data_IF_430336968229
#
_entry.id   IF_430336968229
#
_cell.length_a   1.000
_cell.length_b   1.000
_cell.length_c   1.000
_cell.angle_alpha   90.00
_cell.angle_beta   90.00
_cell.angle_gamma   90.00
#
_symmetry.space_group_name_H-M   'P 1'
#
loop_
_entity.id
_entity.type
_entity.pdbx_description
1 polymer ?
#
# COMPACT_ATOMS: atom_id res chain seq x y z
N UNK A 1 10.97 0.98 -15.53
CA UNK A 1 9.55 1.09 -15.99
C UNK A 1 8.65 0.75 -14.81
N UNK A 2 7.26 1.86 -14.36
CA UNK A 2 5.99 1.39 -13.66
C UNK A 2 6.02 1.88 -12.25
N UNK A 3 6.52 3.25 -12.15
CA UNK A 3 5.84 3.73 -10.95
C UNK A 3 4.89 4.39 -10.88
N UNK A 4 4.30 4.42 -12.71
CA UNK A 4 2.70 4.88 -12.59
C UNK A 4 1.74 3.89 -12.60
N UNK A 5 1.88 2.99 -13.05
CA UNK A 5 1.27 1.29 -12.36
C UNK A 5 1.13 0.93 -11.00
N UNK A 6 2.01 1.23 -10.49
CA UNK A 6 1.92 0.52 -9.29
C UNK A 6 1.27 2.01 -8.09
N UNK A 7 0.88 3.34 -8.46
CA UNK A 7 0.05 4.55 -8.07
C UNK A 7 -1.30 4.02 -8.49
N UNK A 8 -1.37 3.17 -9.83
CA UNK A 8 -2.73 3.45 -10.34
C UNK A 8 -3.68 2.00 -9.18
N UNK A 9 -2.78 0.97 -9.53
CA UNK A 9 -2.92 0.08 -8.60
C UNK A 9 -3.69 0.18 -7.39
N UNK A 10 -2.41 1.23 -5.96
CA UNK A 10 -2.82 1.69 -5.08
C UNK A 10 -4.04 2.47 -4.54
N UNK A 11 -4.36 3.21 -6.11
CA UNK A 11 -5.76 3.68 -5.98
C UNK A 11 -6.95 3.36 -5.98
N UNK A 12 -6.66 1.77 -6.55
CA UNK A 12 -7.62 0.93 -7.18
C UNK A 12 -8.35 0.20 -5.62
N UNK A 13 -7.17 0.08 -5.39
CA UNK A 13 -7.33 -0.86 -3.66
C UNK A 13 -7.91 0.16 -3.03
N UNK A 14 -7.38 1.21 -3.12
CA UNK A 14 -8.41 2.08 -1.32
C UNK A 14 -9.45 2.36 -2.09
N UNK A 15 -9.55 2.30 -3.16
CA UNK A 15 -11.15 2.63 -3.31
C UNK A 15 -11.80 1.37 -3.58
N UNK A 16 -11.80 0.39 -3.21
CA UNK A 16 -12.49 -1.01 -2.88
C UNK A 16 -12.25 -0.83 -1.30
N UNK A 17 -11.35 -0.43 -0.08
CA UNK A 17 -11.62 -0.41 0.44
C UNK A 17 -12.56 0.19 1.51
N UNK A 18 -12.41 1.44 0.69
CA UNK A 18 -13.37 2.44 0.97
C UNK A 18 -14.20 2.26 0.82
N UNK A 19 -15.28 1.56 -0.25
CA UNK A 19 -16.41 1.46 -0.84
C UNK A 19 -16.94 0.49 0.51
N UNK A 20 -16.50 -0.49 1.09
CA UNK A 20 -16.77 -1.92 2.15
C UNK A 20 -16.46 -1.40 3.93
N UNK A 21 -16.13 0.18 3.68
CA UNK A 21 -15.73 0.48 5.28
C UNK A 21 -16.29 1.41 5.46
N UNK A 22 -17.12 1.94 6.30
CA UNK A 22 -18.01 2.92 6.82
C UNK A 22 -16.61 4.15 7.73
N UNK A 23 -15.65 3.57 7.74
CA UNK A 23 -14.57 4.51 8.46
C UNK A 23 -14.30 5.57 7.17
N UNK A 24 -13.71 6.81 8.00
CA UNK A 24 -12.88 7.98 7.24
C UNK A 24 -11.42 7.21 6.79
N UNK A 25 -10.92 6.50 7.92
CA UNK A 25 -9.27 6.25 7.85
C UNK A 25 -9.41 4.36 7.17
N UNK A 26 -8.40 4.93 5.98
CA UNK A 26 -8.24 3.21 5.61
C UNK A 26 -7.26 2.84 6.48
N UNK A 27 -6.93 1.43 7.24
CA UNK A 27 -6.59 0.52 7.35
C UNK A 27 -5.60 0.09 6.44
N UNK A 28 -3.94 0.66 7.10
CA UNK A 28 -2.87 0.01 6.15
C UNK A 28 -2.90 -1.39 6.21
N UNK A 29 -2.97 -2.17 7.34
CA UNK A 29 -3.08 -3.72 7.06
C UNK A 29 -4.00 -4.31 6.23
N UNK A 30 -4.94 -3.39 6.04
CA UNK A 30 -6.21 -4.15 5.21
C UNK A 30 -5.68 -3.74 4.01
N UNK A 31 -5.34 -2.49 3.72
CA UNK A 31 -4.89 -2.22 2.47
C UNK A 31 -3.67 -3.01 1.74
N UNK A 32 -2.24 -3.60 2.75
CA UNK A 32 -1.70 -4.32 2.20
C UNK A 32 -1.99 -5.89 2.17
N UNK A 33 -3.31 -6.31 2.81
CA UNK A 33 -3.94 -7.94 2.42
C UNK A 33 -4.49 -7.38 0.49
N UNK A 34 -5.22 -6.86 0.34
CA UNK A 34 -5.56 -6.44 -0.85
C UNK A 34 -4.47 -6.53 -1.74
N UNK A 35 -3.09 -5.60 -1.89
CA UNK A 35 -2.20 -5.47 -2.35
C UNK A 35 -1.32 -6.49 -2.41
N UNK A 36 -1.35 -7.57 -1.38
CA UNK A 36 -1.17 -9.12 -1.80
C UNK A 36 0.41 -8.67 -1.13
N UNK A 37 1.01 -7.75 -0.35
CA UNK A 37 2.03 -7.76 0.44
C UNK A 37 1.94 -7.08 1.76
N UNK A 38 3.74 -8.08 2.12
CA UNK A 38 3.67 -8.15 4.12
C UNK A 38 3.54 -7.12 4.75
N UNK A 39 2.34 -6.63 5.66
CA UNK A 39 2.61 -5.37 6.57
C UNK A 39 3.71 -5.27 7.19
N UNK A 40 4.26 -6.39 7.80
CA UNK A 40 5.40 -6.14 8.31
C UNK A 40 6.63 -5.52 7.87
N UNK A 41 6.85 -5.81 6.82
CA UNK A 41 7.68 -5.52 5.53
C UNK A 41 7.76 -4.23 5.51
N UNK A 42 6.21 -3.25 5.15
CA UNK A 42 5.93 -1.90 5.02
C UNK A 42 6.56 -1.34 6.33
N UNK A 43 6.07 -2.09 7.74
CA UNK A 43 6.40 -1.13 8.83
C UNK A 43 8.29 -1.32 8.72
N UNK A 44 8.73 -2.37 8.59
CA UNK A 44 10.40 -2.32 8.53
C UNK A 44 10.47 -1.60 7.86
N UNK A 45 10.60 -1.58 6.38
CA UNK A 45 10.98 -0.52 5.29
C UNK A 45 10.58 1.00 6.28
N UNK A 46 9.87 1.39 6.30
CA UNK A 46 9.42 2.72 7.30
C UNK A 46 10.39 2.98 8.29
N UNK A 47 10.50 2.19 9.15
CA UNK A 47 11.09 2.14 10.32
C UNK A 47 12.88 2.88 9.97
N UNK A 48 13.09 1.70 9.07
CA UNK A 48 14.79 1.91 8.79
C UNK A 48 15.01 2.67 7.51
N UNK A 49 13.97 3.09 6.61
CA UNK A 49 14.66 4.23 6.02
C UNK A 49 13.59 5.54 6.45
N UNK A 50 12.60 5.78 7.46
CA UNK A 50 12.24 6.60 7.48
C UNK A 50 10.97 7.31 6.59
N UNK A 51 10.66 6.64 5.33
CA UNK A 51 9.96 7.10 4.32
C UNK A 51 8.47 7.08 5.04
N UNK A 52 7.36 7.53 3.91
CA UNK A 52 6.15 7.36 4.56
C UNK A 52 5.75 6.25 4.21
N UNK A 53 4.32 5.30 4.50
CA UNK A 53 3.79 4.39 4.63
C UNK A 53 4.04 4.53 2.69
N UNK A 54 3.00 5.49 2.45
CA UNK A 54 2.51 5.04 1.06
C UNK A 54 3.80 4.81 0.18
N UNK A 55 4.85 5.71 0.16
CA UNK A 55 6.06 5.05 -0.50
C UNK A 55 6.48 3.78 -0.34
N UNK A 56 6.77 3.37 1.09
CA UNK A 56 7.07 1.83 1.45
C UNK A 56 5.88 1.23 0.40
N UNK A 57 4.56 0.69 0.30
CA UNK A 57 3.60 0.26 -0.10
C UNK A 57 4.27 0.44 -1.61
N UNK A 58 4.42 1.43 -1.97
CA UNK A 58 4.73 1.71 -3.36
C UNK A 58 5.55 1.29 -4.37
N UNK A 59 6.72 0.54 -3.27
CA UNK A 59 7.91 0.18 -2.97
C UNK A 59 7.90 -1.30 -3.67
N UNK A 60 7.20 -1.72 -2.80
CA UNK A 60 6.55 -3.46 -2.64
C UNK A 60 6.26 -3.82 -3.80
N UNK A 61 4.51 -2.62 -3.96
CA UNK A 61 3.75 -2.65 -5.66
C UNK A 61 4.96 -3.19 -6.63
N UNK A 62 5.78 -2.02 -6.23
CA UNK A 62 6.85 -1.84 -8.19
C UNK A 62 7.65 -2.88 -7.67
N UNK A 63 8.20 -3.77 -7.15
CA UNK A 63 9.00 -4.88 -6.54
C UNK A 63 8.47 -6.48 -7.37
N UNK A 64 7.19 -6.10 -7.32
CA UNK A 64 6.12 -7.61 -7.19
C UNK A 64 6.36 -7.92 -8.93
N UNK A 65 6.43 -6.87 -9.67
CA UNK A 65 6.57 -6.70 -11.38
C UNK A 65 8.11 -7.13 -11.43
#
# INVERSE_FOLDING_TARGET
MNAENSQALILKSVKELAAISEESVINTSALCRLLEIDANNVRQRVFQTGCSTFEAIQYYCSKKQ
#
